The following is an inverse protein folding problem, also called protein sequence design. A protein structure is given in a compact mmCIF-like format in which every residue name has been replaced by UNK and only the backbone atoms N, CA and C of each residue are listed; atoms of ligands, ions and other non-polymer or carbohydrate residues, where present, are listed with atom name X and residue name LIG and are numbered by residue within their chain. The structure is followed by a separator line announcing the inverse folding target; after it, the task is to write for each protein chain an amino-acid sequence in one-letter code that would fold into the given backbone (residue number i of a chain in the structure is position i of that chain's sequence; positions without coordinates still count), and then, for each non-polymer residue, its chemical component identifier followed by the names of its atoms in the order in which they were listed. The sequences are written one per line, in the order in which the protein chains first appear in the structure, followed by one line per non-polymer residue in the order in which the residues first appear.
data_IF_199793316711
#
_entry.id   IF_199793316711
#
_cell.length_a   1.000
_cell.length_b   1.000
_cell.length_c   1.000
_cell.angle_alpha   90.00
_cell.angle_beta   90.00
_cell.angle_gamma   90.00
#
_symmetry.space_group_name_H-M   'P 1'
#
loop_
_entity.id
_entity.type
_entity.pdbx_description
1 polymer ?
#
# COMPACT_ATOMS: atom_id res chain seq x y z
N UNK A 1 -12.56 -4.21 27.06
CA UNK A 1 -11.76 -4.34 25.94
C UNK A 1 -12.43 -3.05 25.37
N UNK A 2 -11.65 -2.40 24.57
CA UNK A 2 -12.10 -1.32 23.51
C UNK A 2 -12.15 -1.62 22.13
N UNK A 3 -12.94 -1.27 21.26
CA UNK A 3 -12.92 -2.16 20.03
C UNK A 3 -13.73 -0.80 18.77
N UNK A 4 -13.12 -0.43 18.14
CA UNK A 4 -13.06 0.21 16.81
C UNK A 4 -13.30 -0.56 15.85
N UNK A 5 -14.90 -0.28 14.53
CA UNK A 5 -14.76 -0.83 13.56
C UNK A 5 -15.05 0.30 12.76
N UNK A 6 -14.01 -0.30 11.21
CA UNK A 6 -14.31 0.72 10.10
C UNK A 6 -14.65 -0.05 9.14
N UNK A 7 -16.01 0.12 9.36
CA UNK A 7 -16.54 -0.35 7.70
C UNK A 7 -16.16 -0.20 6.48
N UNK A 8 -15.56 -1.09 5.68
CA UNK A 8 -15.19 -1.12 4.01
C UNK A 8 -16.55 0.28 3.49
N UNK A 9 -17.22 0.28 3.58
CA UNK A 9 -18.25 1.43 3.00
C UNK A 9 -17.58 2.60 3.83
N UNK A 10 -17.00 2.91 4.59
CA UNK A 10 -16.96 4.16 4.59
C UNK A 10 -15.42 5.06 4.90
N UNK A 11 -14.46 3.98 3.98
CA UNK A 11 -13.00 3.77 3.46
C UNK A 11 -13.48 5.79 2.51
N UNK A 12 -12.29 6.48 2.35
CA UNK A 12 -11.80 7.28 1.56
C UNK A 12 -11.47 5.92 0.31
N UNK A 13 -11.67 6.48 -1.39
CA UNK A 13 -11.80 6.21 -2.13
C UNK A 13 -11.49 7.47 -3.73
N UNK A 14 -10.66 6.53 -4.32
CA UNK A 14 -10.09 7.15 -5.45
C UNK A 14 -9.48 6.28 -6.63
N UNK A 15 -10.11 6.87 -7.48
CA UNK A 15 -9.97 5.78 -9.27
C UNK A 15 -8.90 7.24 -9.64
N UNK A 16 -7.48 6.73 -10.08
CA UNK A 16 -6.88 7.42 -11.08
C UNK A 16 -7.12 6.67 -12.34
N UNK A 17 -7.72 5.93 -12.66
CA UNK A 17 -7.51 4.75 -14.08
C UNK A 17 -6.52 3.58 -13.66
N UNK A 18 -5.54 3.73 -13.81
CA UNK A 18 -4.64 2.54 -13.47
C UNK A 18 -4.82 2.07 -11.91
N UNK A 19 -5.15 3.05 -11.17
CA UNK A 19 -4.89 2.44 -9.55
C UNK A 19 -5.97 3.43 -9.34
N UNK A 20 -7.17 1.82 -8.17
CA UNK A 20 -8.41 2.43 -7.62
C UNK A 20 -8.04 2.18 -6.20
N UNK A 21 -8.23 3.02 -5.50
CA UNK A 21 -7.56 2.97 -4.02
C UNK A 21 -8.75 3.29 -2.85
N UNK A 22 -8.51 2.94 -1.68
CA UNK A 22 -9.64 2.85 -0.79
C UNK A 22 -8.64 2.67 0.95
N UNK A 23 -8.49 3.85 0.97
CA UNK A 23 -8.34 4.08 2.74
C UNK A 23 -8.72 3.83 3.63
N UNK A 24 -8.76 3.66 4.20
CA UNK A 24 -9.21 3.62 5.79
C UNK A 24 -8.38 4.99 6.74
N UNK A 25 -7.37 5.22 6.74
CA UNK A 25 -6.94 6.36 7.06
C UNK A 25 -6.54 7.74 6.08
N UNK A 26 -6.68 8.54 6.79
CA UNK A 26 -6.36 9.92 5.82
C UNK A 26 -4.61 9.98 4.77
N UNK A 27 -4.94 9.88 3.37
CA UNK A 27 -3.67 9.53 2.66
C UNK A 27 -4.27 10.69 1.51
N UNK A 28 -2.71 11.09 0.86
CA UNK A 28 -3.43 11.25 -0.43
C UNK A 28 -4.50 12.74 -0.08
N UNK A 29 -5.08 12.85 -1.10
CA UNK A 29 -6.40 13.75 -1.11
C UNK A 29 -7.22 13.48 -0.19
N UNK A 30 -7.37 12.31 0.47
CA UNK A 30 -8.54 12.40 1.57
C UNK A 30 -8.02 12.41 3.12
N UNK A 31 -9.01 13.49 3.07
CA UNK A 31 -8.95 13.76 4.70
C UNK A 31 -9.84 13.31 5.54
N UNK A 32 -10.08 12.48 6.63
CA UNK A 32 -10.75 12.97 7.33
C UNK A 32 -10.33 13.22 8.97
N UNK A 33 -10.57 13.64 9.72
CA UNK A 33 -9.66 14.39 11.08
C UNK A 33 -10.36 13.51 11.94
N UNK A 34 -11.01 12.55 12.14
CA UNK A 34 -11.83 11.42 12.99
C UNK A 34 -10.70 10.11 12.54
N UNK A 35 -10.18 9.74 11.16
CA UNK A 35 -9.35 9.05 10.42
C UNK A 35 -7.87 9.01 10.39
N UNK A 36 -7.07 8.99 11.48
CA UNK A 36 -5.78 9.96 10.86
C UNK A 36 -4.60 8.58 11.00
N UNK A 37 -4.92 7.76 12.38
CA UNK A 37 -4.24 6.81 12.68
C UNK A 37 -5.03 5.51 13.79
N UNK A 38 -4.53 4.73 14.03
CA UNK A 38 -5.13 3.75 15.01
C UNK A 38 -3.72 3.30 15.58
N UNK A 39 -3.25 3.90 17.54
CA UNK A 39 -1.76 3.61 17.61
C UNK A 39 -1.14 3.95 16.52
N UNK A 40 -0.24 2.76 16.37
CA UNK A 40 1.27 3.30 15.51
C UNK A 40 1.15 3.04 13.88
N UNK A 41 -0.38 2.29 13.91
CA UNK A 41 -0.61 2.35 12.31
C UNK A 41 -1.50 3.46 12.04
N UNK A 42 -1.09 4.00 10.63
CA UNK A 42 -1.07 5.16 10.18
C UNK A 42 -1.71 5.67 8.40
N UNK A 43 -1.74 4.23 8.16
CA UNK A 43 -1.89 3.62 6.58
C UNK A 43 -2.05 2.51 6.38
N UNK A 44 -3.43 2.28 5.96
CA UNK A 44 -4.11 1.06 5.65
C UNK A 44 -4.81 1.21 4.27
N UNK A 45 -4.21 0.87 3.33
CA UNK A 45 -4.76 1.01 2.30
C UNK A 45 -5.23 -0.37 0.98
N UNK A 46 -6.13 -0.09 0.52
CA UNK A 46 -7.00 -1.17 -0.21
C UNK A 46 -6.58 -1.49 -1.56
N UNK A 47 -5.32 -1.35 -1.96
CA UNK A 47 -5.10 -0.65 -3.89
C UNK A 47 -5.62 -1.85 -4.70
N UNK A 48 -6.46 -1.78 -6.24
CA UNK A 48 -6.31 -2.32 -7.10
C UNK A 48 -5.46 -1.45 -8.28
N UNK A 49 -4.42 -2.20 -8.65
CA UNK A 49 -3.59 -1.78 -9.86
C UNK A 49 -3.73 -2.19 -11.18
N UNK A 50 -3.63 -1.39 -11.91
CA UNK A 50 -4.08 -2.29 -13.29
C UNK A 50 -2.71 -3.05 -14.08
N UNK A 51 -2.84 -4.25 -14.90
CA UNK A 51 -1.88 -4.81 -15.18
C UNK A 51 -0.83 -4.10 -15.83
N UNK A 52 0.57 -4.15 -15.54
CA UNK A 52 2.35 -3.10 -15.95
C UNK A 52 1.75 -2.16 -15.32
N UNK A 53 0.96 -1.20 -14.60
CA UNK A 53 1.11 -0.21 -14.04
C UNK A 53 1.89 -0.48 -12.07
N UNK A 54 1.80 0.74 -11.43
CA UNK A 54 2.69 0.44 -10.67
C UNK A 54 2.53 2.08 -10.09
N UNK A 55 3.64 1.89 -8.29
CA UNK A 55 3.86 3.31 -7.97
C UNK A 55 5.85 3.19 -8.48
N UNK A 56 6.30 3.71 -9.33
CA UNK A 56 7.41 4.28 -9.82
C UNK A 56 8.11 4.20 -8.26
N UNK A 57 9.39 4.99 -8.39
CA UNK A 57 10.31 5.13 -6.97
C UNK A 57 9.95 6.30 -6.06
N UNK A 58 9.65 5.94 -4.99
CA UNK A 58 9.70 6.95 -4.09
C UNK A 58 9.80 6.79 -2.57
N UNK A 59 10.25 7.34 -2.00
CA UNK A 59 11.07 7.45 -0.22
C UNK A 59 10.35 6.95 0.59
N UNK A 60 10.66 6.37 1.74
CA UNK A 60 10.10 6.30 3.04
C UNK A 60 11.50 6.52 4.02
N UNK A 61 10.67 7.01 5.07
CA UNK A 61 11.45 6.54 6.54
C UNK A 61 10.50 6.70 7.50
N UNK A 62 11.43 6.25 8.14
CA UNK A 62 10.76 6.07 9.82
C UNK A 62 9.44 5.17 9.94
N UNK A 63 9.29 3.86 8.84
CA UNK A 63 8.14 3.81 8.64
C UNK A 63 8.35 1.98 8.42
N UNK A 64 7.68 1.60 9.44
CA UNK A 64 7.88 -0.49 8.92
C UNK A 64 6.20 -0.29 7.46
N UNK A 65 6.58 -0.83 6.88
CA UNK A 65 5.89 -1.26 5.35
C UNK A 65 5.52 -2.79 5.45
N UNK A 66 4.30 -3.12 5.27
CA UNK A 66 3.75 -4.39 5.16
C UNK A 66 3.01 -4.48 4.03
N UNK A 67 3.18 -5.52 2.78
CA UNK A 67 2.61 -5.27 1.86
C UNK A 67 1.58 -6.78 1.73
N UNK A 68 0.52 -6.84 1.45
CA UNK A 68 -0.30 -8.46 1.22
C UNK A 68 -0.81 -8.24 -0.53
N UNK A 69 -0.41 -9.29 -1.11
CA UNK A 69 -1.05 -9.51 -2.59
C UNK A 69 -2.23 -10.45 -2.18
N UNK A 70 -3.53 -10.22 -2.64
CA UNK A 70 -5.00 -10.80 -2.16
C UNK A 70 -5.14 -11.34 -3.63
N UNK A 71 -4.38 -10.79 -5.21
CA UNK A 71 -4.50 -11.28 -6.39
C UNK A 71 -3.47 -10.49 -7.65
N UNK A 72 -3.05 -11.23 -8.92
CA UNK A 72 -2.32 -10.94 -9.69
C UNK A 72 -0.69 -10.94 -8.94
N UNK A 73 0.17 -10.06 -9.25
CA UNK A 73 1.73 -10.67 -8.96
C UNK A 73 2.20 -8.98 -8.76
N UNK A 74 3.04 -8.79 -7.96
CA UNK A 74 3.69 -7.73 -7.47
C UNK A 74 5.03 -7.22 -7.32
N UNK A 75 6.09 -7.33 -8.30
CA UNK A 75 7.30 -6.73 -8.23
C UNK A 75 7.73 -5.66 -7.44
N UNK A 76 8.30 -5.87 -6.36
CA UNK A 76 8.94 -4.81 -5.55
C UNK A 76 10.33 -4.74 -5.83
N UNK A 77 10.62 -3.74 -5.79
CA UNK A 77 12.44 -3.34 -6.13
C UNK A 77 12.74 -2.32 -4.88
N UNK A 78 14.30 -2.17 -4.19
CA UNK A 78 14.06 -1.01 -3.48
C UNK A 78 15.93 -0.33 -3.27
N UNK A 79 16.10 0.54 -2.73
CA UNK A 79 17.57 0.93 -3.00
C UNK A 79 18.42 0.53 -2.55
N UNK A 80 18.39 -0.91 -1.97
CA UNK A 80 19.44 -2.25 -1.10
C UNK A 80 19.41 -2.62 -2.64
N UNK A 81 18.99 -3.05 -3.01
CA UNK A 81 19.66 -4.02 -4.52
C UNK A 81 17.92 -5.18 -3.95
N UNK A 82 18.00 -4.91 -3.57
CA UNK A 82 16.34 -6.06 -3.53
C UNK A 82 15.02 -5.82 -4.27
N UNK A 83 15.17 -7.15 -4.85
CA UNK A 83 13.97 -7.25 -5.80
C UNK A 83 13.59 -8.75 -5.71
N UNK A 84 11.46 -8.63 -5.53
CA UNK A 84 11.18 -9.43 -5.16
C UNK A 84 9.97 -9.82 -6.41
N UNK A 85 9.10 -10.81 -6.70
CA UNK A 85 8.37 -10.87 -6.86
C UNK A 85 7.40 -11.58 -5.85
N UNK A 86 6.14 -10.85 -5.29
CA UNK A 86 5.22 -11.62 -4.68
C UNK A 86 3.83 -12.08 -5.32
N UNK A 87 3.46 -13.28 -5.21
CA UNK A 87 2.17 -13.83 -5.27
C UNK A 87 1.21 -13.69 -4.52
N UNK A 88 -0.33 -13.86 -4.57
CA UNK A 88 -1.09 -13.93 -3.76
C UNK A 88 -0.84 -14.75 -2.41
N UNK A 89 -1.45 -14.36 -0.97
CA UNK A 89 -1.13 -14.63 -0.07
C UNK A 89 0.62 -14.47 0.45
N UNK A 90 1.52 -13.92 -0.14
CA UNK A 90 2.48 -13.52 0.11
C UNK A 90 2.74 -12.16 0.98
N UNK A 91 3.78 -11.82 2.03
CA UNK A 91 3.94 -10.42 1.98
C UNK A 91 4.76 -10.37 2.24
N UNK A 92 5.49 -8.93 1.73
CA UNK A 92 6.58 -8.77 1.99
C UNK A 92 6.70 -7.40 2.84
N UNK A 93 7.54 -7.22 3.59
CA UNK A 93 8.12 -6.48 5.09
C UNK A 93 9.06 -5.66 4.57
N UNK A 94 9.06 -4.20 5.32
CA UNK A 94 10.41 -3.44 4.66
C UNK A 94 10.69 -2.66 6.12
N UNK A 95 11.54 -2.30 6.30
CA UNK A 95 11.68 -1.58 7.33
C UNK A 95 12.46 -0.48 6.75
N UNK A 96 11.80 0.96 6.85
CA UNK A 96 12.74 1.89 5.88
C UNK A 96 13.90 2.83 6.63
N UNK A 97 13.39 2.38 8.42
CA UNK A 97 14.66 3.20 8.98
C UNK A 97 14.86 4.74 8.91
N UNK A 98 16.12 5.03 8.73
CA UNK A 98 16.79 6.19 8.05
C UNK A 98 16.13 7.02 6.86
N UNK A 99 16.15 5.84 5.61
CA UNK A 99 15.37 6.38 4.82
C UNK A 99 15.71 4.79 3.57
N UNK A 100 14.77 4.87 2.73
CA UNK A 100 14.90 4.01 1.98
C UNK A 100 13.73 4.15 0.46
N UNK A 101 14.37 3.96 -0.72
CA UNK A 101 13.53 4.20 -2.12
C UNK A 101 12.94 2.80 -2.30
N UNK A 102 11.68 2.65 -2.73
CA UNK A 102 11.23 1.22 -3.37
C UNK A 102 10.42 1.61 -4.95
N UNK A 103 9.88 0.76 -5.62
CA UNK A 103 8.97 0.77 -6.25
C UNK A 103 7.97 -0.33 -6.33
N UNK A 104 6.96 -0.69 -6.33
CA UNK A 104 5.69 -1.16 -6.53
C UNK A 104 5.01 -1.29 -7.69
N UNK A 105 5.41 -2.83 -8.63
CA UNK A 105 4.86 -2.60 -10.73
C UNK A 105 3.62 -4.21 -9.78
N UNK A 106 2.61 -4.07 -10.77
CA UNK A 106 1.81 -4.92 -10.94
C UNK A 106 2.71 -5.73 -12.17
N UNK A 107 2.96 -6.95 -11.89
CA UNK A 107 3.41 -7.61 -12.83
C UNK A 107 2.97 -8.64 -13.64
N UNK A 108 1.64 -8.68 -13.39
CA UNK A 108 0.58 -9.72 -13.78
C UNK A 108 0.68 -8.42 -15.37
N UNK A 109 -0.03 -9.47 -16.24
CA UNK A 109 -0.80 -9.17 -17.42
C UNK A 109 -2.05 -9.22 -17.53
N UNK A 110 -2.93 -9.70 -16.64
CA UNK A 110 -4.56 -10.12 -16.65
C UNK A 110 -4.99 -9.23 -15.46
N UNK A 111 -4.58 -9.09 -14.62
CA UNK A 111 -5.47 -9.16 -13.26
C UNK A 111 -4.30 -7.96 -12.36
#
# INVERSE_FOLDING_TARGET
MKKTIHRAATRGYADHGWLRTHHTFSFAGYYDPGRIHFGALRVLNDDTVAPGEGFGTHPHENMEIVSLVLSGALRHGDSMGNMQLLKPGELQVMTAGTGITHSEMNASREE
#
